data_IF_332541365193
#
_entry.id   IF_332541365193
#
_cell.length_a   1.000
_cell.length_b   1.000
_cell.length_c   1.000
_cell.angle_alpha   90.00
_cell.angle_beta   90.00
_cell.angle_gamma   90.00
#
_symmetry.space_group_name_H-M   'P 1'
#
loop_
_entity.id
_entity.type
_entity.pdbx_description
1 polymer ?
#
# COMPACT_ATOMS: atom_id res chain seq x y z
N UNK A 1 14.10 64.29 36.47
CA UNK A 1 13.93 63.18 37.28
C UNK A 1 12.52 62.17 36.41
N UNK A 2 13.11 61.39 35.52
CA UNK A 2 11.83 60.16 35.11
C UNK A 2 11.98 59.07 35.48
N UNK A 3 11.07 58.39 36.05
CA UNK A 3 11.07 57.38 36.44
C UNK A 3 10.72 56.23 35.30
N UNK A 4 11.11 55.08 35.01
CA UNK A 4 11.04 53.92 33.88
C UNK A 4 10.28 53.28 34.88
N UNK A 5 9.18 53.01 34.42
CA UNK A 5 8.59 51.92 35.18
C UNK A 5 8.84 50.75 34.48
N UNK A 6 9.99 49.67 34.81
CA UNK A 6 9.64 48.41 34.74
C UNK A 6 8.72 47.45 34.56
N UNK A 7 8.33 46.13 33.48
CA UNK A 7 7.36 45.49 33.27
C UNK A 7 7.83 44.48 34.08
N UNK A 8 7.04 43.96 35.59
CA UNK A 8 7.75 42.66 35.98
C UNK A 8 7.76 41.22 35.30
N UNK A 9 8.97 40.72 35.47
CA UNK A 9 8.88 38.99 35.19
C UNK A 9 7.94 38.28 35.07
N UNK A 10 6.74 38.68 36.14
CA UNK A 10 5.45 37.74 36.15
C UNK A 10 4.37 38.19 35.11
N UNK A 11 4.57 39.70 35.06
CA UNK A 11 3.43 40.03 34.29
C UNK A 11 3.69 39.15 32.45
N UNK A 12 5.38 39.49 32.13
CA UNK A 12 6.01 38.96 30.94
C UNK A 12 5.70 37.47 30.30
N UNK A 13 5.91 36.52 31.97
CA UNK A 13 5.43 34.98 31.73
C UNK A 13 4.22 34.64 31.29
N UNK A 14 3.12 35.81 32.29
CA UNK A 14 1.50 35.63 32.25
C UNK A 14 1.06 35.98 30.18
N UNK A 15 1.50 36.98 29.96
CA UNK A 15 1.07 37.29 28.41
C UNK A 15 1.98 36.04 27.43
N UNK A 16 3.54 35.77 27.93
CA UNK A 16 3.70 34.61 26.96
C UNK A 16 2.79 33.52 26.99
N UNK A 17 2.68 32.51 28.29
CA UNK A 17 1.65 32.09 28.38
C UNK A 17 0.42 32.15 27.81
N UNK A 18 -0.15 33.08 27.55
CA UNK A 18 -1.69 33.24 27.15
C UNK A 18 -1.08 33.04 25.65
N UNK A 19 -0.50 33.52 25.05
CA UNK A 19 -0.26 33.55 23.45
C UNK A 19 0.52 31.99 22.47
N UNK A 20 1.08 31.47 23.66
CA UNK A 20 1.11 29.92 23.46
C UNK A 20 0.00 29.01 23.51
N UNK A 21 -1.08 29.81 24.40
CA UNK A 21 -1.82 28.73 24.28
C UNK A 21 -3.31 28.53 23.35
N UNK A 22 -2.98 30.31 23.28
CA UNK A 22 -4.32 30.75 21.97
C UNK A 22 -3.32 30.08 20.62
N UNK A 23 -2.44 30.13 20.33
CA UNK A 23 -1.28 29.58 19.10
C UNK A 23 -2.20 27.77 19.34
N UNK A 24 -1.82 27.34 20.31
CA UNK A 24 -1.97 25.57 20.11
C UNK A 24 -3.63 25.34 19.86
N UNK A 25 -4.37 26.57 20.33
CA UNK A 25 -5.83 25.97 20.16
C UNK A 25 -6.32 26.50 18.73
N UNK A 26 -5.62 26.82 18.59
CA UNK A 26 -5.84 27.55 16.60
C UNK A 26 -5.29 26.63 15.43
N UNK A 27 -4.02 25.79 16.55
CA UNK A 27 -3.54 25.14 15.09
C UNK A 27 -4.28 23.60 15.56
N UNK A 28 -5.05 23.52 17.03
CA UNK A 28 -5.45 22.24 16.55
C UNK A 28 -7.14 21.97 16.53
N UNK A 29 -7.88 23.13 16.36
CA UNK A 29 -8.96 23.75 15.74
C UNK A 29 -8.60 23.73 14.09
N UNK A 30 -7.57 23.86 13.61
CA UNK A 30 -7.44 24.13 12.26
C UNK A 30 -7.18 22.42 11.47
N UNK A 31 -6.66 21.61 12.29
CA UNK A 31 -6.32 20.32 12.65
C UNK A 31 -7.77 19.61 12.54
N UNK A 32 -8.24 19.72 13.38
CA UNK A 32 -9.34 19.34 13.70
C UNK A 32 -10.68 19.17 12.29
N UNK A 33 -10.76 20.64 12.20
CA UNK A 33 -11.23 20.89 10.75
C UNK A 33 -10.77 20.33 9.54
N UNK A 34 -9.57 20.00 9.62
CA UNK A 34 -8.76 19.61 8.11
C UNK A 34 -9.30 17.96 8.38
N UNK A 35 -9.51 17.29 9.70
CA UNK A 35 -9.65 15.98 10.17
C UNK A 35 -11.03 15.73 9.11
N UNK A 36 -11.99 16.56 10.10
CA UNK A 36 -13.37 16.54 9.67
C UNK A 36 -13.64 16.53 8.30
N UNK A 37 -13.30 17.15 7.32
CA UNK A 37 -13.18 17.54 6.02
C UNK A 37 -12.55 16.37 5.31
N UNK A 38 -11.29 15.83 6.04
CA UNK A 38 -10.73 14.51 5.07
C UNK A 38 -11.97 12.80 5.96
N UNK A 39 -12.23 13.10 6.50
CA UNK A 39 -13.18 12.31 7.41
C UNK A 39 -14.83 12.74 6.58
N UNK A 40 -14.97 13.43 6.38
CA UNK A 40 -16.59 13.63 6.26
C UNK A 40 -16.47 13.52 4.54
N UNK A 41 -15.71 13.94 3.96
CA UNK A 41 -15.11 13.52 2.90
C UNK A 41 -15.15 11.91 2.64
N UNK A 42 -16.61 11.51 2.75
CA UNK A 42 -16.92 10.35 1.92
C UNK A 42 -16.52 10.88 0.01
N UNK A 43 -15.77 9.57 -0.21
CA UNK A 43 -15.36 9.77 -1.74
C UNK A 43 -16.65 9.93 -2.73
N UNK A 44 -16.69 11.66 -2.71
CA UNK A 44 -17.89 12.39 -3.30
C UNK A 44 -16.89 13.29 -4.56
N UNK A 45 -15.93 12.85 -4.63
CA UNK A 45 -15.84 13.96 -5.87
C UNK A 45 -16.28 12.70 -6.78
N UNK A 46 -17.15 13.08 -7.64
CA UNK A 46 -17.52 12.51 -8.91
C UNK A 46 -17.23 12.24 -9.63
N UNK A 47 -15.87 12.84 -9.82
CA UNK A 47 -14.48 13.00 -10.57
C UNK A 47 -13.67 11.70 -10.61
N UNK A 48 -13.29 11.49 -9.26
CA UNK A 48 -12.42 10.47 -8.47
C UNK A 48 -12.42 9.16 -9.15
N UNK A 49 -11.23 8.69 -10.04
CA UNK A 49 -11.07 7.36 -9.79
C UNK A 49 -10.52 6.24 -8.80
N UNK A 50 -11.71 5.85 -7.87
CA UNK A 50 -11.34 5.17 -7.48
C UNK A 50 -10.92 3.52 -7.41
N UNK A 51 -10.08 3.17 -6.19
CA UNK A 51 -9.41 2.02 -6.63
C UNK A 51 -9.60 1.17 -4.49
N UNK A 52 -9.69 -0.09 -4.46
CA UNK A 52 -9.72 -0.52 -3.34
C UNK A 52 -9.10 -1.18 -3.30
N UNK A 53 -7.47 -2.06 -2.15
CA UNK A 53 -6.60 -2.59 -1.88
C UNK A 53 -6.32 -3.09 -0.86
N UNK A 54 -5.91 -4.34 -0.98
CA UNK A 54 -5.48 -5.26 -0.01
C UNK A 54 -4.24 -5.91 -0.25
N UNK A 55 -3.23 -6.76 0.56
CA UNK A 55 -2.40 -8.02 0.79
C UNK A 55 -3.01 -8.75 1.54
N UNK A 56 -2.08 -9.46 1.54
CA UNK A 56 -1.68 -11.00 2.72
C UNK A 56 -3.27 -11.26 3.11
N UNK A 57 -3.97 -11.54 1.84
CA UNK A 57 -5.10 -11.80 1.67
C UNK A 57 -6.05 -13.13 1.40
N UNK A 58 -4.81 -14.40 1.21
CA UNK A 58 -5.47 -15.85 0.31
C UNK A 58 -4.98 -16.63 1.42
N UNK A 59 -5.52 -16.26 2.59
CA UNK A 59 -5.33 -17.40 3.86
C UNK A 59 -5.40 -18.82 3.87
N UNK A 60 -5.22 -19.74 3.60
CA UNK A 60 -5.40 -21.10 3.35
C UNK A 60 -6.61 -21.95 5.01
N UNK A 61 -6.03 -21.41 6.30
CA UNK A 61 -6.62 -22.20 7.57
C UNK A 61 -7.46 -21.71 7.84
N UNK A 62 -7.37 -20.16 8.16
CA UNK A 62 -8.38 -19.58 8.61
C UNK A 62 -9.18 -17.93 8.17
N UNK A 63 -10.22 -18.32 7.98
CA UNK A 63 -10.75 -17.40 6.26
C UNK A 63 -11.55 -16.49 7.87
N UNK A 64 -11.46 -16.46 9.10
CA UNK A 64 -12.41 -15.39 9.29
C UNK A 64 -11.75 -13.46 9.24
N UNK A 65 -10.78 -13.49 8.92
CA UNK A 65 -9.95 -12.25 8.78
C UNK A 65 -10.19 -12.22 7.44
N UNK A 66 -10.42 -12.78 6.69
CA UNK A 66 -10.41 -12.21 4.82
C UNK A 66 -12.33 -12.50 4.57
N UNK A 67 -12.60 -13.02 5.11
CA UNK A 67 -14.27 -12.84 5.28
C UNK A 67 -14.47 -11.83 5.51
N UNK A 68 -14.03 -11.21 6.65
CA UNK A 68 -14.45 -10.01 7.72
C UNK A 68 -14.49 -9.00 6.73
N UNK A 69 -12.76 -8.51 6.14
CA UNK A 69 -12.15 -7.37 5.52
C UNK A 69 -12.88 -7.35 4.19
N UNK A 70 -13.42 -8.76 3.20
CA UNK A 70 -13.66 -8.58 1.95
C UNK A 70 -15.30 -8.24 2.01
N UNK A 71 -16.13 -8.47 3.41
CA UNK A 71 -17.25 -8.33 3.49
C UNK A 71 -17.13 -6.29 4.43
N UNK A 72 -16.28 -6.19 4.71
CA UNK A 72 -16.31 -4.34 5.04
C UNK A 72 -15.77 -3.78 3.71
N UNK A 73 -15.41 -4.49 2.69
CA UNK A 73 -15.00 -3.44 1.68
C UNK A 73 -16.51 -3.57 0.66
N UNK A 74 -17.39 -4.88 1.00
CA UNK A 74 -18.22 -4.25 -0.33
C UNK A 74 -19.18 -3.62 0.80
N UNK A 75 -19.80 -3.20 1.86
CA UNK A 75 -20.40 -2.88 2.46
C UNK A 75 -19.68 -1.29 2.90
N UNK A 76 -18.48 -0.60 2.67
CA UNK A 76 -18.02 0.36 2.62
C UNK A 76 -18.43 1.08 0.94
N UNK A 77 -17.93 0.37 0.41
CA UNK A 77 -18.33 0.37 -1.70
C UNK A 77 -20.07 1.10 -1.05
N UNK A 78 -20.92 -0.03 -0.90
CA UNK A 78 -22.16 0.22 -0.86
C UNK A 78 -22.31 1.52 -0.25
N UNK A 79 -21.92 1.52 1.33
CA UNK A 79 -22.51 2.92 1.60
C UNK A 79 -22.37 4.49 1.31
N UNK A 80 -21.16 4.46 0.69
CA UNK A 80 -20.81 5.52 -0.08
C UNK A 80 -20.65 5.83 -1.48
N UNK A 81 -21.29 4.59 -2.23
CA UNK A 81 -21.86 4.53 -3.97
C UNK A 81 -20.46 4.56 -4.68
N UNK A 82 -19.79 3.87 -4.27
CA UNK A 82 -18.12 3.89 -4.77
C UNK A 82 -18.77 2.76 -5.52
N UNK A 83 -18.01 2.59 -6.78
CA UNK A 83 -17.92 1.82 -8.02
C UNK A 83 -16.49 1.52 -8.26
N UNK A 84 -15.73 1.47 -7.51
CA UNK A 84 -14.02 1.00 -7.34
C UNK A 84 -13.71 0.53 -9.23
N UNK A 85 -13.34 1.23 -9.75
CA UNK A 85 -12.83 0.49 -11.07
C UNK A 85 -11.70 0.17 -11.37
N UNK A 86 -10.96 -0.16 -10.06
CA UNK A 86 -9.81 -1.40 -9.86
C UNK A 86 -9.77 -1.55 -8.24
N UNK A 87 -9.82 -3.29 -8.30
CA UNK A 87 -8.40 -3.43 -6.82
C UNK A 87 -7.30 -4.17 -7.43
N UNK A 88 -6.86 -3.55 -6.13
CA UNK A 88 -4.96 -3.59 -6.03
C UNK A 88 -5.01 -5.40 -4.85
N UNK A 89 -4.27 -5.96 -5.48
CA UNK A 89 -4.12 -7.56 -4.76
C UNK A 89 -2.48 -7.12 -4.58
N UNK A 90 -1.73 -7.15 -3.44
CA UNK A 90 -0.79 -6.76 -2.67
C UNK A 90 0.47 -7.70 -2.35
N UNK A 91 -0.08 -9.28 -2.96
CA UNK A 91 0.82 -9.98 -2.58
C UNK A 91 0.45 -11.01 -1.79
N UNK A 92 1.09 -12.01 -1.36
CA UNK A 92 0.68 -13.05 -0.90
C UNK A 92 -1.01 -13.24 -1.16
N UNK A 93 -1.22 -13.94 -2.71
CA UNK A 93 -2.61 -14.19 -3.27
C UNK A 93 -3.14 -15.40 -2.47
N UNK A 94 -1.86 -16.17 -2.34
CA UNK A 94 -2.49 -17.64 -1.85
C UNK A 94 -0.98 -18.48 -0.88
N UNK A 95 -1.68 -18.25 0.65
CA UNK A 95 -1.10 -18.95 1.29
C UNK A 95 -1.71 -20.87 1.51
N UNK A 96 -0.51 -21.68 1.71
CA UNK A 96 -0.81 -22.67 1.89
C UNK A 96 -0.94 -23.57 0.32
N UNK A 97 -1.48 -24.44 0.11
CA UNK A 97 -1.89 -25.41 -0.57
C UNK A 97 -2.79 -24.92 -1.86
N UNK A 98 -2.27 -25.00 -3.23
CA UNK A 98 -3.57 -24.27 -4.02
C UNK A 98 -3.50 -25.50 -4.69
N UNK A 99 -4.38 -26.82 -4.60
CA UNK A 99 -3.65 -28.06 -5.28
C UNK A 99 -5.06 -27.52 -6.38
N UNK A 100 -4.71 -27.71 -7.61
CA UNK A 100 -5.04 -27.73 -9.31
C UNK A 100 -4.40 -26.56 -10.08
N UNK A 101 -3.89 -25.85 -8.80
CA UNK A 101 -3.14 -24.14 -9.76
C UNK A 101 -4.13 -23.53 -10.22
N UNK A 102 -4.15 -23.37 -11.49
CA UNK A 102 -4.97 -22.71 -11.85
C UNK A 102 -6.39 -22.50 -12.06
N UNK A 103 -6.64 -23.86 -11.92
CA UNK A 103 -8.09 -24.90 -11.64
C UNK A 103 -8.47 -24.98 -10.48
N UNK A 104 -7.37 -24.60 -9.60
CA UNK A 104 -8.43 -24.42 -8.24
C UNK A 104 -9.54 -24.14 -7.54
N UNK A 105 -10.49 -24.47 -6.86
CA UNK A 105 -11.65 -24.28 -6.43
C UNK A 105 -11.20 -23.11 -5.83
N UNK A 106 -10.50 -22.52 -4.78
CA UNK A 106 -9.86 -21.51 -4.12
C UNK A 106 -10.33 -20.35 -5.10
N UNK A 107 -10.00 -19.77 -6.42
CA UNK A 107 -10.05 -19.15 -7.34
C UNK A 107 -11.84 -18.79 -6.93
N UNK A 108 -12.51 -19.19 -7.18
CA UNK A 108 -14.01 -19.44 -7.30
C UNK A 108 -14.03 -18.95 -5.78
N UNK A 109 -14.14 -19.80 -4.46
CA UNK A 109 -14.31 -19.25 -3.43
C UNK A 109 -13.68 -17.95 -2.47
N UNK A 110 -12.46 -18.11 -2.95
CA UNK A 110 -12.00 -17.57 -2.06
C UNK A 110 -11.54 -15.79 -3.10
N UNK A 111 -11.40 -15.51 -4.23
CA UNK A 111 -11.52 -14.80 -5.10
C UNK A 111 -13.18 -14.09 -5.68
N UNK A 112 -13.69 -14.97 -6.38
CA UNK A 112 -14.44 -14.62 -7.39
C UNK A 112 -15.46 -14.95 -6.55
N UNK A 113 -16.09 -14.92 -5.25
CA UNK A 113 -17.18 -14.91 -4.62
C UNK A 113 -17.14 -14.16 -3.76
N UNK A 114 -15.77 -13.72 -3.14
CA UNK A 114 -15.62 -12.70 -1.89
C UNK A 114 -15.58 -11.51 -2.60
N UNK A 115 -15.06 -11.48 -3.90
CA UNK A 115 -14.61 -9.98 -4.43
C UNK A 115 -15.49 -10.22 -6.00
N UNK A 116 -16.90 -10.26 -5.83
CA UNK A 116 -17.36 -10.35 -7.04
C UNK A 116 -17.65 -9.39 -8.03
N UNK A 117 -17.67 -9.69 -9.07
CA UNK A 117 -17.78 -8.70 -10.55
C UNK A 117 -18.98 -7.94 -10.76
N UNK A 118 -19.99 -8.02 -9.82
CA UNK A 118 -21.24 -7.47 -9.40
C UNK A 118 -20.82 -6.36 -8.56
N UNK A 119 -20.23 -6.23 -7.55
CA UNK A 119 -20.48 -5.18 -6.70
C UNK A 119 -18.60 -4.26 -6.69
N UNK A 120 -17.38 -5.25 -7.17
CA UNK A 120 -15.96 -4.83 -8.05
C UNK A 120 -16.22 -4.83 -9.16
N UNK A 121 -16.39 -4.28 -10.25
CA UNK A 121 -16.68 -4.87 -11.85
C UNK A 121 -15.13 -4.17 -12.30
N UNK A 122 -14.35 -3.72 -11.63
CA UNK A 122 -13.07 -2.93 -12.53
C UNK A 122 -12.00 -4.43 -12.15
N UNK A 123 -10.88 -4.43 -13.08
CA UNK A 123 -9.95 -5.15 -12.91
C UNK A 123 -9.12 -5.26 -11.60
N UNK A 124 -9.12 -6.51 -11.47
CA UNK A 124 -8.46 -7.06 -10.04
C UNK A 124 -6.78 -7.24 -10.35
N UNK A 125 -6.26 -5.87 -10.09
CA UNK A 125 -4.58 -6.05 -10.82
C UNK A 125 -3.65 -6.42 -8.67
N UNK A 126 -2.82 -7.39 -9.54
CA UNK A 126 -2.20 -8.43 -8.75
C UNK A 126 -0.85 -8.09 -8.64
N UNK A 127 0.14 -8.13 -7.67
CA UNK A 127 1.79 -8.67 -7.48
C UNK A 127 1.41 -9.51 -6.71
N UNK A 128 3.02 -10.50 -6.94
CA UNK A 128 3.30 -11.92 -6.58
C UNK A 128 3.67 -11.65 -4.97
N UNK A 129 3.28 -12.07 -3.69
CA UNK A 129 4.05 -11.74 -2.37
C UNK A 129 4.86 -13.30 -2.19
N UNK A 130 5.48 -13.41 -1.20
CA UNK A 130 6.52 -14.75 -0.35
C UNK A 130 5.90 -16.02 -0.64
N UNK A 131 4.83 -16.17 -0.36
CA UNK A 131 3.88 -16.94 -0.15
C UNK A 131 3.07 -17.41 -1.47
N UNK A 132 3.81 -16.72 -2.29
CA UNK A 132 2.81 -16.86 -4.14
C UNK A 132 3.72 -18.06 -4.98
N UNK A 133 5.19 -17.97 -4.16
CA UNK A 133 6.94 -18.68 -4.39
C UNK A 133 6.97 -19.71 -3.82
N UNK A 134 5.78 -20.17 -2.96
CA UNK A 134 5.91 -21.69 -2.04
C UNK A 134 5.58 -22.77 -3.75
N UNK A 135 6.03 -23.76 -3.77
CA UNK A 135 5.60 -24.87 -4.34
C UNK A 135 4.27 -25.77 -3.05
N UNK A 136 3.47 -25.65 -3.56
CA UNK A 136 2.42 -25.71 -2.49
C UNK A 136 0.57 -26.23 -3.10
N UNK A 137 0.72 -27.80 -3.39
CA UNK A 137 1.59 -29.01 -2.97
C UNK A 137 3.22 -28.92 -3.77
N UNK A 138 3.57 -30.13 -3.48
CA UNK A 138 5.12 -29.57 -3.75
C UNK A 138 5.41 -29.60 -5.40
N UNK A 139 3.95 -30.64 -6.50
CA UNK A 139 3.81 -30.16 -8.18
C UNK A 139 3.29 -28.85 -8.03
N UNK A 140 3.28 -28.50 -7.29
CA UNK A 140 2.09 -27.07 -8.09
C UNK A 140 2.66 -25.94 -7.82
N UNK A 141 3.55 -25.26 -8.72
CA UNK A 141 4.20 -23.76 -8.66
C UNK A 141 2.99 -22.80 -8.70
N UNK A 142 2.45 -22.08 -7.54
CA UNK A 142 2.19 -21.24 -7.76
C UNK A 142 1.70 -19.98 -8.73
N UNK A 143 3.45 -19.36 -8.64
CA UNK A 143 3.50 -18.05 -9.59
C UNK A 143 3.72 -18.47 -11.26
N UNK A 144 3.45 -19.69 -11.55
CA UNK A 144 2.52 -20.19 -12.55
C UNK A 144 1.38 -19.67 -12.82
N UNK A 145 0.96 -20.86 -11.94
CA UNK A 145 -0.98 -20.54 -11.75
C UNK A 145 -1.61 -19.73 -11.46
N UNK A 146 -0.70 -18.72 -11.23
CA UNK A 146 -1.39 -17.35 -10.71
C UNK A 146 -1.55 -16.25 -12.58
N UNK A 147 -0.25 -16.64 -12.61
CA UNK A 147 0.22 -16.36 -14.30
C UNK A 147 -1.01 -16.77 -15.20
N UNK A 148 -1.35 -18.47 -15.16
CA UNK A 148 -2.17 -18.99 -15.76
C UNK A 148 -3.36 -18.48 -15.90
N UNK A 149 -3.92 -18.37 -14.56
CA UNK A 149 -5.20 -17.92 -14.27
C UNK A 149 -5.32 -16.36 -14.95
N UNK A 150 -4.80 -15.47 -14.87
CA UNK A 150 -5.03 -13.94 -15.17
C UNK A 150 -4.99 -14.16 -16.70
N UNK A 151 -3.80 -14.92 -17.22
CA UNK A 151 -4.20 -15.04 -18.97
C UNK A 151 -5.36 -15.95 -19.40
N UNK A 152 -6.35 -16.57 -18.87
CA UNK A 152 -7.15 -16.93 -19.02
C UNK A 152 -8.11 -16.65 -19.77
N UNK A 153 -8.35 -15.12 -19.52
CA UNK A 153 -9.65 -14.65 -20.47
C UNK A 153 -10.85 -14.42 -19.86
N UNK A 154 -11.02 -15.55 -18.57
CA UNK A 154 -12.21 -15.93 -17.69
C UNK A 154 -12.45 -15.00 -16.37
N UNK A 155 -11.81 -14.39 -16.04
CA UNK A 155 -11.46 -13.34 -14.69
C UNK A 155 -11.02 -12.25 -15.32
N UNK A 156 -11.37 -11.07 -14.25
CA UNK A 156 -10.92 -9.97 -14.04
C UNK A 156 -9.60 -10.20 -12.92
N UNK A 157 -9.02 -10.82 -12.56
CA UNK A 157 -7.91 -10.95 -12.03
C UNK A 157 -6.74 -10.89 -13.30
N UNK A 158 -5.75 -9.80 -12.67
CA UNK A 158 -4.91 -9.23 -13.90
C UNK A 158 -3.56 -8.74 -13.35
N UNK A 159 -2.86 -10.22 -13.92
CA UNK A 159 -1.11 -10.00 -13.81
C UNK A 159 -0.65 -10.09 -15.22
N UNK A 160 -0.48 -9.07 -16.15
CA UNK A 160 0.49 -9.18 -17.05
C UNK A 160 1.75 -10.42 -17.34
N UNK A 161 2.21 -9.95 -16.11
CA UNK A 161 3.58 -10.78 -15.77
C UNK A 161 4.01 -10.31 -14.44
N UNK A 162 5.27 -10.64 -14.34
CA UNK A 162 5.78 -10.56 -12.78
C UNK A 162 5.88 -9.27 -12.73
N UNK A 163 6.20 -8.54 -13.64
CA UNK A 163 6.57 -7.10 -13.40
C UNK A 163 5.97 -6.49 -14.23
N UNK A 164 5.01 -5.63 -14.28
CA UNK A 164 4.07 -4.63 -15.42
C UNK A 164 3.88 -3.11 -15.20
N UNK A 165 3.57 -2.43 -16.06
CA UNK A 165 3.10 -1.04 -16.19
C UNK A 165 1.64 -1.40 -16.67
N UNK A 166 0.66 -0.79 -16.17
CA UNK A 166 -0.27 0.14 -16.59
C UNK A 166 -0.79 1.44 -16.14
N UNK A 167 -1.53 2.59 -16.70
CA UNK A 167 -2.38 3.78 -16.16
C UNK A 167 -3.51 3.48 -15.65
N UNK A 168 -3.70 4.39 -14.83
CA UNK A 168 -5.12 4.35 -14.08
C UNK A 168 -5.87 5.57 -14.13
N UNK A 169 -7.23 5.77 -14.37
CA UNK A 169 -8.27 5.41 -15.31
C UNK A 169 -7.42 4.54 -16.89
N UNK A 170 -8.57 3.69 -17.04
CA UNK A 170 -7.93 3.81 -18.74
C UNK A 170 -8.03 4.16 -19.83
N UNK A 171 -9.10 5.30 -19.05
CA UNK A 171 -9.35 6.65 -20.21
C UNK A 171 -9.05 7.78 -19.31
N UNK A 172 -8.12 9.03 -20.05
CA UNK A 172 -7.83 10.02 -19.34
C UNK A 172 -6.89 9.40 -17.75
N UNK A 173 -5.98 8.88 -18.08
CA UNK A 173 -5.13 8.52 -16.93
C UNK A 173 -4.48 9.54 -16.14
N UNK A 174 -5.09 9.26 -14.96
CA UNK A 174 -4.20 10.04 -13.79
C UNK A 174 -2.98 9.81 -13.00
N UNK A 175 -2.81 8.58 -12.84
CA UNK A 175 -1.47 7.98 -12.24
C UNK A 175 -0.86 6.90 -13.12
N UNK A 176 0.32 6.62 -13.49
CA UNK A 176 0.95 5.48 -13.93
C UNK A 176 1.75 4.63 -12.83
N UNK A 177 0.95 3.33 -12.25
CA UNK A 177 1.54 2.09 -12.05
C UNK A 177 2.48 1.28 -13.05
N UNK A 178 3.75 1.03 -11.93
CA UNK A 178 4.76 0.35 -11.83
C UNK A 178 4.38 -0.60 -11.28
N UNK A 179 3.79 -2.17 -11.33
CA UNK A 179 3.80 -3.37 -10.78
C UNK A 179 4.93 -4.64 -10.31
N UNK A 180 5.74 -4.51 -9.19
CA UNK A 180 6.90 -5.05 -9.55
C UNK A 180 6.50 -6.44 -8.41
N UNK A 181 7.68 -7.53 -9.28
CA UNK A 181 8.15 -8.41 -8.44
C UNK A 181 9.34 -8.04 -7.39
N UNK A 182 8.70 -8.16 -6.10
CA UNK A 182 9.75 -8.00 -4.43
C UNK A 182 10.43 -9.19 -4.02
N UNK A 183 9.95 -10.21 -4.45
CA UNK A 183 10.43 -11.47 -4.33
C UNK A 183 12.11 -11.40 -4.26
N UNK A 184 12.80 -10.81 -4.36
CA UNK A 184 14.55 -10.77 -5.01
C UNK A 184 15.36 -11.50 -4.21
N UNK A 185 16.44 -12.34 -4.71
CA UNK A 185 17.30 -13.19 -3.99
C UNK A 185 18.11 -12.26 -3.18
N UNK A 186 18.35 -12.47 -1.76
CA UNK A 186 18.83 -11.41 -0.90
C UNK A 186 20.76 -12.17 -1.05
N UNK A 187 21.27 -10.95 -1.80
CA UNK A 187 22.62 -11.51 -1.87
C UNK A 187 23.01 -12.09 -3.26
N UNK A 188 24.44 -11.82 -3.40
CA UNK A 188 24.95 -13.05 -4.64
C UNK A 188 24.89 -14.59 -4.59
N UNK A 189 24.98 -14.86 -3.76
CA UNK A 189 24.99 -16.50 -3.24
C UNK A 189 26.61 -16.67 -2.55
N UNK A 190 26.92 -15.51 -1.84
CA UNK A 190 28.07 -15.33 -1.18
C UNK A 190 27.34 -15.81 0.27
N UNK A 191 28.32 -16.65 0.84
CA UNK A 191 27.85 -17.23 2.15
C UNK A 191 27.29 -19.14 1.71
N UNK A 192 27.56 -19.76 0.73
CA UNK A 192 27.16 -20.75 0.53
C UNK A 192 25.47 -21.18 0.20
N UNK A 193 24.68 -19.82 0.19
CA UNK A 193 23.16 -20.10 -0.29
C UNK A 193 22.97 -20.80 -1.53
N UNK A 194 21.65 -21.55 -1.96
CA UNK A 194 21.00 -21.88 -3.13
C UNK A 194 21.31 -20.40 -4.03
N UNK A 195 21.54 -20.28 -5.23
CA UNK A 195 20.93 -18.92 -6.33
C UNK A 195 19.83 -19.40 -5.92
N UNK A 196 19.06 -18.25 -6.06
CA UNK A 196 16.83 -18.02 -6.00
C UNK A 196 16.64 -18.16 -4.93
N UNK A 197 17.38 -18.29 -3.63
CA UNK A 197 16.94 -18.15 -2.63
C UNK A 197 16.84 -17.05 -1.63
N UNK A 198 15.95 -16.91 -0.78
CA UNK A 198 15.99 -15.90 0.30
C UNK A 198 17.11 -16.38 1.39
N UNK A 199 16.76 -15.21 2.48
CA UNK A 199 17.59 -15.92 3.60
C UNK A 199 16.91 -17.11 4.70
N UNK A 200 16.09 -17.23 3.99
CA UNK A 200 15.58 -18.75 4.63
C UNK A 200 15.74 -19.96 4.27
N UNK A 201 15.90 -20.12 2.58
CA UNK A 201 16.11 -21.00 1.84
C UNK A 201 15.07 -20.59 1.16
N UNK A 202 13.59 -19.97 1.12
CA UNK A 202 13.02 -19.71 0.49
C UNK A 202 13.15 -19.57 -1.08
N UNK A 203 12.63 -20.26 -2.16
CA UNK A 203 12.26 -19.97 -3.49
C UNK A 203 12.23 -18.81 -3.99
N UNK A 204 12.50 -17.62 -4.52
CA UNK A 204 12.57 -16.37 -4.86
C UNK A 204 12.90 -16.26 -6.75
N UNK A 205 12.58 -14.86 -6.98
CA UNK A 205 13.02 -14.87 -8.19
C UNK A 205 14.88 -14.98 -8.56
N UNK A 206 15.14 -15.53 -10.17
CA UNK A 206 16.50 -15.89 -10.45
C UNK A 206 16.93 -13.99 -10.06
N UNK A 207 18.71 -14.40 -10.18
CA UNK A 207 19.75 -12.99 -10.13
C UNK A 207 19.22 -12.62 -11.72
N UNK A 208 18.73 -13.37 -12.66
CA UNK A 208 18.90 -12.43 -13.79
C UNK A 208 17.88 -12.20 -14.01
N UNK A 209 16.71 -12.82 -13.69
CA UNK A 209 15.57 -12.17 -13.61
C UNK A 209 15.24 -10.84 -12.65
N UNK A 210 16.11 -10.56 -11.67
CA UNK A 210 16.16 -9.49 -11.16
C UNK A 210 16.75 -8.43 -11.61
N UNK A 211 18.09 -8.47 -12.28
CA UNK A 211 18.67 -7.81 -13.22
C UNK A 211 17.81 -7.37 -14.19
N UNK A 212 17.13 -8.33 -15.12
CA UNK A 212 16.27 -7.42 -16.19
C UNK A 212 15.11 -6.55 -15.36
N UNK A 213 14.47 -7.14 -14.14
CA UNK A 213 13.25 -6.27 -13.60
C UNK A 213 13.80 -4.73 -13.52
N UNK A 214 15.08 -4.68 -12.81
CA UNK A 214 16.28 -3.39 -12.31
C UNK A 214 16.12 -2.89 -13.50
N UNK A 215 16.75 -3.28 -14.67
CA UNK A 215 16.71 -2.29 -16.27
C UNK A 215 15.53 -2.02 -16.69
N UNK A 216 14.36 -2.46 -16.51
CA UNK A 216 12.73 -2.48 -16.61
C UNK A 216 12.41 -1.41 -16.01
N UNK A 217 12.53 -1.65 -14.39
CA UNK A 217 12.15 -0.35 -13.94
C UNK A 217 13.14 0.96 -14.20
N UNK A 218 14.02 0.83 -14.27
CA UNK A 218 14.90 1.96 -14.72
C UNK A 218 14.59 2.73 -16.14
N UNK A 219 14.19 1.78 -17.34
CA UNK A 219 13.89 1.97 -18.04
C UNK A 219 12.29 2.90 -18.32
N UNK A 220 11.72 2.21 -17.40
CA UNK A 220 10.20 2.61 -16.83
C UNK A 220 9.85 4.02 -16.24
N UNK A 221 10.92 4.03 -15.82
CA UNK A 221 11.04 5.73 -14.58
C UNK A 221 12.12 6.77 -15.84
N UNK A 222 12.30 6.34 -16.21
CA UNK A 222 13.06 7.39 -17.42
C UNK A 222 12.04 7.49 -18.20
N UNK A 223 11.46 7.26 -18.78
CA UNK A 223 10.00 7.74 -19.77
C UNK A 223 9.41 9.21 -19.12
N UNK A 224 9.39 10.12 -19.93
CA UNK A 224 8.44 11.23 -20.09
C UNK A 224 7.29 10.80 -19.31
N UNK A 225 6.87 11.00 -17.86
CA UNK A 225 5.87 11.74 -17.27
C UNK A 225 4.60 12.11 -18.45
N UNK A 226 3.15 11.17 -18.28
CA UNK A 226 1.98 11.57 -19.31
C UNK A 226 0.78 11.52 -18.02
N UNK A 227 1.17 10.72 -16.75
CA UNK A 227 0.23 11.64 -15.58
C UNK A 227 0.43 12.02 -15.03
N UNK A 228 -0.56 13.03 -14.08
CA UNK A 228 0.25 13.73 -12.61
C UNK A 228 0.97 12.75 -12.26
N UNK A 229 0.42 11.36 -11.57
CA UNK A 229 1.57 10.97 -10.08
C UNK A 229 1.56 9.56 -10.95
N UNK A 230 2.89 9.34 -10.35
CA UNK A 230 3.92 7.74 -10.37
C UNK A 230 3.68 7.13 -9.36
N UNK A 231 3.67 5.71 -9.38
CA UNK A 231 3.22 5.05 -7.91
C UNK A 231 3.69 3.56 -9.13
N UNK A 232 4.80 3.00 -7.87
CA UNK A 232 4.78 1.90 -7.65
C UNK A 232 4.05 0.86 -6.56
N UNK A 233 4.12 -0.47 -7.12
CA UNK A 233 3.06 -1.36 -6.19
C UNK A 233 4.32 -2.15 -5.90
N UNK A 234 4.63 -3.34 -5.12
CA UNK A 234 4.94 -4.31 -4.73
C UNK A 234 4.58 -5.19 -3.50
N UNK A 235 5.30 -6.43 -3.35
CA UNK A 235 4.70 -6.75 -1.90
C UNK A 235 5.29 -6.59 -1.07
N UNK A 236 6.80 -6.97 -1.06
CA UNK A 236 7.28 -6.19 0.31
C UNK A 236 7.82 -4.64 0.37
N UNK A 237 8.09 -4.58 1.55
CA UNK A 237 7.73 -2.96 1.86
C UNK A 237 9.14 -2.37 1.81
N UNK A 238 9.28 -1.22 1.54
CA UNK A 238 11.22 -0.91 1.23
C UNK A 238 11.80 -0.16 2.63
N UNK A 239 10.38 0.14 3.76
CA UNK A 239 10.66 0.68 4.91
C UNK A 239 9.06 -0.22 5.82
N UNK A 240 9.12 -0.53 7.19
CA UNK A 240 8.41 -1.05 7.63
C UNK A 240 8.67 -0.45 9.20
N UNK A 241 7.19 -0.58 10.04
CA UNK A 241 7.85 -0.39 11.19
C UNK A 241 6.94 -2.26 12.18
N UNK A 242 6.83 -2.71 11.07
CA UNK A 242 6.26 -4.43 11.45
C UNK A 242 7.29 -5.17 11.55
N UNK A 243 7.26 -6.44 11.81
CA UNK A 243 8.13 -7.57 12.61
C UNK A 243 9.42 -7.84 11.35
N UNK A 244 9.08 -7.86 10.09
CA UNK A 244 10.19 -7.26 8.89
C UNK A 244 11.20 -6.33 9.31
N UNK A 245 10.54 -5.68 9.09
CA UNK A 245 11.07 -4.45 9.24
C UNK A 245 11.64 -3.83 7.74
N UNK A 246 12.72 -2.76 7.79
CA UNK A 246 13.42 -2.47 6.47
C UNK A 246 13.80 -3.69 5.58
N UNK A 247 13.78 -3.59 4.04
CA UNK A 247 14.09 -4.24 3.21
C UNK A 247 15.70 -4.19 2.42
N UNK A 248 16.70 -4.24 3.24
CA UNK A 248 17.84 -3.73 2.61
C UNK A 248 18.02 -3.76 1.15
N UNK A 249 17.61 -4.83 0.67
CA UNK A 249 17.59 -5.43 -1.10
C UNK A 249 17.11 -4.05 -1.46
N UNK A 250 15.79 -3.85 -1.32
CA UNK A 250 14.84 -2.73 -1.76
C UNK A 250 15.41 -1.37 -1.82
N UNK A 251 16.00 -0.93 -0.35
CA UNK A 251 17.05 0.49 0.20
C UNK A 251 17.61 0.53 -0.86
N UNK A 252 18.79 -0.82 -1.49
CA UNK A 252 19.97 -0.78 -1.82
C UNK A 252 18.89 -0.44 -3.34
N UNK A 253 18.47 -1.06 -3.86
CA UNK A 253 18.09 -1.17 -5.69
C UNK A 253 17.05 -0.03 -6.04
N UNK A 254 15.67 0.41 -5.34
CA UNK A 254 15.30 0.79 -5.47
C UNK A 254 15.10 2.63 -5.15
N UNK A 255 15.16 2.42 -4.20
CA UNK A 255 15.00 3.84 -3.20
C UNK A 255 15.74 4.45 -3.73
N UNK A 256 16.74 4.95 -4.27
CA UNK A 256 17.50 5.36 -5.14
C UNK A 256 16.93 6.11 -6.38
N UNK A 257 16.55 4.97 -7.33
CA UNK A 257 15.56 5.05 -8.24
C UNK A 257 14.55 6.30 -8.06
N UNK A 258 13.58 5.06 -6.70
CA UNK A 258 12.26 6.22 -6.62
C UNK A 258 12.49 7.97 -5.81
N UNK A 259 13.97 8.45 -5.49
CA UNK A 259 14.52 9.71 -5.32
C UNK A 259 14.61 9.81 -6.17
N UNK A 260 15.52 9.66 -7.24
CA UNK A 260 16.08 10.63 -8.50
C UNK A 260 14.50 10.49 -9.55
N UNK A 261 13.76 9.57 -9.25
CA UNK A 261 12.67 9.83 -10.43
C UNK A 261 11.07 10.65 -10.15
N UNK A 262 11.58 10.97 -8.98
CA UNK A 262 10.28 11.24 -7.72
C UNK A 262 9.10 10.14 -8.14
N UNK A 263 9.16 9.04 -7.62
CA UNK A 263 8.38 8.40 -7.37
C UNK A 263 7.27 9.09 -6.65
N UNK A 264 5.83 8.90 -6.07
CA UNK A 264 5.49 9.38 -5.14
C UNK A 264 4.28 8.69 -4.25
N UNK A 265 4.10 7.72 -4.51
CA UNK A 265 4.08 6.18 -3.26
C UNK A 265 4.31 5.14 -3.79
N UNK A 266 4.34 4.44 -2.56
CA UNK A 266 4.92 3.18 -2.74
C UNK A 266 3.86 2.24 -2.32
N UNK A 267 2.68 0.97 -3.10
CA UNK A 267 1.92 0.78 -1.81
C UNK A 267 2.88 -0.78 -1.77
N UNK A 268 2.35 -1.61 -0.80
CA UNK A 268 2.83 -2.84 -0.31
C UNK A 268 1.94 -3.65 0.98
N UNK A 269 2.17 -4.71 0.92
CA UNK A 269 1.72 -5.84 2.20
C UNK A 269 2.63 -6.30 2.70
N UNK A 270 2.68 -7.37 3.19
CA UNK A 270 3.70 -8.69 3.51
C UNK A 270 3.69 -8.00 4.87
N UNK A 271 3.93 -7.16 5.79
CA UNK A 271 3.64 -7.16 7.08
C UNK A 271 2.13 -6.92 7.43
N UNK A 272 1.41 -7.84 8.42
CA UNK A 272 0.34 -7.77 8.97
C UNK A 272 -0.31 -6.67 9.65
N UNK A 273 -0.26 -5.68 8.88
CA UNK A 273 -0.63 -4.58 9.15
C UNK A 273 -0.90 -3.67 8.27
N UNK A 274 -1.29 -2.26 9.06
CA UNK A 274 -1.78 -0.77 8.04
C UNK A 274 -0.81 0.12 8.49
N UNK A 275 0.05 0.67 7.75
CA UNK A 275 0.88 1.71 7.76
C UNK A 275 0.99 2.53 6.70
N UNK A 276 1.71 3.72 7.49
CA UNK A 276 1.88 4.96 6.10
C UNK A 276 3.34 5.73 7.36
N UNK A 277 4.07 5.50 6.16
CA UNK A 277 5.70 6.19 6.19
C UNK A 277 5.83 7.31 5.51
N UNK A 278 6.33 8.79 6.16
CA UNK A 278 6.86 9.65 5.37
C UNK A 278 8.22 9.88 5.82
N UNK A 279 9.16 9.86 5.26
CA UNK A 279 10.61 10.36 5.64
C UNK A 279 10.57 11.88 5.21
N UNK A 280 11.50 12.61 5.88
CA UNK A 280 11.92 13.97 5.29
C UNK A 280 12.68 13.97 3.91
N UNK A 281 12.11 15.02 3.29
CA UNK A 281 12.67 15.27 1.83
C UNK A 281 12.40 14.04 0.89
N UNK A 282 12.32 13.07 0.91
CA UNK A 282 11.72 11.57 0.39
C UNK A 282 10.12 12.29 -0.58
N UNK A 283 10.73 11.88 -1.57
CA UNK A 283 9.41 12.55 -2.52
C UNK A 283 8.40 10.99 -2.21
N UNK A 284 8.86 9.99 -2.17
CA UNK A 284 7.65 8.93 -1.68
C UNK A 284 6.98 8.72 -0.66
N UNK A 285 5.54 8.78 -0.08
CA UNK A 285 5.26 7.57 0.95
C UNK A 285 4.89 6.48 0.43
N UNK A 286 5.31 6.36 1.79
CA UNK A 286 5.34 4.61 1.92
C UNK A 286 3.82 4.20 2.83
N UNK A 287 3.02 3.44 1.46
CA UNK A 287 2.01 2.52 2.39
C UNK A 287 1.66 1.59 2.20
N UNK A 288 1.61 0.44 3.58
CA UNK A 288 1.22 -0.89 3.58
C UNK A 288 0.06 -1.16 3.92
N UNK A 289 -0.67 -1.96 3.08
CA UNK A 289 -2.08 -2.67 3.57
C UNK A 289 -1.76 -4.24 3.64
N UNK A 290 -1.29 -4.42 4.67
CA UNK A 290 -1.19 -6.09 4.85
C UNK A 290 -2.28 -6.30 5.68
N UNK A 291 -3.04 -6.08 5.96
CA UNK A 291 -4.52 -6.29 7.12
C UNK A 291 -5.68 -7.11 6.58
N UNK A 292 -5.13 -7.64 5.12
CA UNK A 292 -6.57 -8.61 4.21
C UNK A 292 -7.04 -9.75 4.61
N UNK A 293 -6.48 -10.30 5.50
CA UNK A 293 -6.57 -11.86 5.97
C UNK A 293 -5.58 -12.27 6.82
N UNK A 294 -4.55 -12.30 6.68
CA UNK A 294 -3.51 -13.54 7.10
C UNK A 294 -3.42 -12.98 8.58
N UNK A 295 -3.24 -14.14 9.79
CA UNK A 295 -2.89 -13.81 11.00
C UNK A 295 -1.72 -12.46 11.51
N UNK A 296 -2.88 -11.18 11.83
CA UNK A 296 -2.33 -10.18 12.68
C UNK A 296 -0.53 -9.88 12.91
N UNK A 297 0.39 -8.95 12.70
CA UNK A 297 1.65 -9.20 13.37
C UNK A 297 1.85 -7.88 14.57
N UNK A 298 2.53 -8.06 15.29
CA UNK A 298 3.08 -7.11 16.38
C UNK A 298 3.66 -6.00 15.58
N UNK A 299 3.72 -5.09 16.01
CA UNK A 299 4.45 -3.96 15.64
C UNK A 299 5.56 -3.79 16.14
N UNK A 300 7.05 -3.69 15.62
CA UNK A 300 8.11 -3.89 16.20
C UNK A 300 8.66 -2.04 16.57
N UNK A 301 8.47 -1.15 16.08
CA UNK A 301 8.11 -0.07 16.28
C UNK A 301 6.76 0.66 17.01
N UNK A 302 6.78 0.81 18.60
CA UNK A 302 5.48 0.82 18.93
C UNK A 302 5.39 2.61 18.72
N UNK A 303 4.05 3.20 18.19
CA UNK A 303 4.46 4.49 17.92
C UNK A 303 5.03 5.09 16.44
N UNK A 304 4.34 5.10 15.42
CA UNK A 304 4.73 5.50 14.42
C UNK A 304 6.13 6.69 14.52
N UNK A 305 6.96 6.18 15.04
CA UNK A 305 8.64 7.10 15.22
C UNK A 305 8.74 7.65 14.02
N UNK A 306 8.78 7.02 12.81
CA UNK A 306 9.03 6.54 11.34
C UNK A 306 7.46 7.82 10.22
N UNK A 307 6.77 7.71 10.71
CA UNK A 307 5.59 8.20 9.76
C UNK A 307 4.31 8.13 10.30
N UNK A 308 3.35 8.53 10.07
CA UNK A 308 2.46 9.48 10.91
C UNK A 308 1.41 8.01 11.48
N UNK A 309 1.36 6.84 10.59
CA UNK A 309 0.33 5.89 11.02
C UNK A 309 0.73 4.72 11.16
N UNK A 310 0.88 3.17 11.89
CA UNK A 310 1.13 2.26 12.24
C UNK A 310 -0.04 1.69 13.10
N UNK A 311 -1.33 0.84 12.67
CA UNK A 311 -1.70 -0.36 13.65
C UNK A 311 -1.93 -1.76 13.00
N UNK A 312 -2.09 -2.40 14.28
CA UNK A 312 -2.29 -4.01 13.72
C UNK A 312 -3.42 -4.04 14.03
N UNK A 313 -4.07 -4.44 12.62
CA UNK A 313 -5.79 -4.47 12.48
C UNK A 313 -5.70 -5.44 11.25
N UNK A 314 -6.92 -5.91 11.55
CA UNK A 314 -7.40 -5.97 9.74
C UNK A 314 -8.44 -5.26 9.00
N UNK A 315 -8.12 -4.90 7.99
CA UNK A 315 -8.42 -4.33 7.30
C UNK A 315 -7.77 -3.70 5.58
N UNK A 316 -8.64 -3.10 5.01
CA UNK A 316 -8.56 -2.45 3.89
C UNK A 316 -7.80 -1.13 3.43
N UNK A 317 -7.59 -0.22 2.36
CA UNK A 317 -7.46 0.51 2.15
C UNK A 317 -8.15 1.03 1.01
N UNK A 318 -7.95 2.26 0.87
CA UNK A 318 -8.61 3.15 -0.48
C UNK A 318 -7.75 4.21 -0.84
N UNK A 319 -7.23 4.21 -2.70
CA UNK A 319 -7.00 4.81 -3.29
C UNK A 319 -8.35 6.09 -3.86
N UNK A 320 -7.97 7.25 -3.84
CA UNK A 320 -9.10 8.00 -4.57
C UNK A 320 -8.45 9.02 -5.15
N UNK A 321 -8.37 9.23 -6.54
CA UNK A 321 -7.46 9.86 -7.53
C UNK A 321 -8.40 11.08 -7.87
N UNK A 322 -7.87 12.74 -8.52
CA UNK A 322 -8.36 13.52 -9.41
C UNK A 322 -6.78 14.21 -9.62
N UNK A 323 -6.87 15.23 -10.42
CA UNK A 323 -6.16 15.77 -10.94
C UNK A 323 -5.19 16.71 -9.97
N UNK A 324 -5.90 16.91 -8.81
CA UNK A 324 -5.63 18.06 -7.97
C UNK A 324 -4.75 16.97 -6.90
N UNK A 325 -5.56 15.96 -6.47
CA UNK A 325 -4.93 14.80 -5.35
C UNK A 325 -5.44 14.12 -5.75
N UNK A 326 -4.41 13.18 -4.94
CA UNK A 326 -4.20 11.78 -4.54
C UNK A 326 -4.82 11.50 -3.05
N UNK A 327 -5.96 11.18 -2.61
CA UNK A 327 -6.22 10.53 -1.68
C UNK A 327 -6.38 8.89 -0.76
N UNK A 328 -5.13 8.74 0.11
CA UNK A 328 -5.54 7.36 0.61
C UNK A 328 -5.65 7.42 2.43
N UNK A 329 -6.59 6.03 2.26
CA UNK A 329 -7.49 6.14 3.52
C UNK A 329 -6.91 4.46 3.95
N UNK A 330 -6.43 4.42 5.19
CA UNK A 330 -6.90 3.06 5.75
C UNK A 330 -7.97 2.87 6.45
N UNK A 331 -8.91 1.69 6.45
CA UNK A 331 -10.10 1.11 7.35
C UNK A 331 -9.82 -0.32 7.93
N UNK A 332 -10.95 -0.21 8.73
CA UNK A 332 -10.54 -1.61 9.48
C UNK A 332 -11.75 -2.34 9.12
N UNK A 333 -11.73 -3.87 9.18
CA UNK A 333 -12.41 -4.51 8.98
C UNK A 333 -14.07 -4.43 9.45
N UNK A 334 -15.07 -3.30 10.26
CA UNK A 334 -15.51 -2.69 10.18
C UNK A 334 -16.46 -1.68 9.64
N UNK A 335 -14.95 -0.99 8.33
CA UNK A 335 -15.21 -0.28 7.72
C UNK A 335 -14.98 1.58 8.40
N UNK A 336 -14.47 1.29 9.33
CA UNK A 336 -14.01 2.67 10.39
C UNK A 336 -12.50 3.05 9.52
N UNK A 337 -13.02 4.43 9.30
CA UNK A 337 -11.59 5.30 9.17
C UNK A 337 -10.76 4.85 10.20
N UNK A 338 -9.39 4.69 10.26
CA UNK A 338 -8.59 5.26 11.10
C UNK A 338 -7.15 5.85 10.76
N UNK A 339 -7.14 6.02 9.71
CA UNK A 339 -6.47 7.19 8.75
C UNK A 339 -5.89 7.16 7.57
N UNK A 340 -5.99 8.44 7.01
CA UNK A 340 -6.00 9.35 6.31
C UNK A 340 -4.47 10.38 6.02
N UNK A 341 -4.66 10.56 4.37
CA UNK A 341 -3.75 11.61 3.63
C UNK A 341 -3.89 11.83 2.20
N UNK A 342 -3.53 13.11 1.84
CA UNK A 342 -3.66 13.68 0.60
C UNK A 342 -2.58 13.96 0.03
N UNK A 343 -1.92 13.72 -0.88
CA UNK A 343 -0.72 14.08 -1.64
C UNK A 343 -1.16 14.91 -3.16
N UNK A 344 -0.36 15.88 -3.66
CA UNK A 344 -0.89 16.62 -4.64
C UNK A 344 0.44 16.27 -5.63
N UNK A 345 -0.06 16.68 -7.04
CA UNK A 345 0.74 16.20 -8.17
C UNK A 345 2.78 17.00 -7.54
N UNK A 346 2.50 18.20 -7.19
CA UNK A 346 3.92 18.20 -6.37
C UNK A 346 4.57 17.90 -5.14
N UNK A 347 3.65 16.70 -5.17
CA UNK A 347 4.64 16.10 -4.14
C UNK A 347 4.11 16.74 -2.94
N UNK A 348 3.08 17.79 -2.12
CA UNK A 348 2.97 17.88 -1.15
C UNK A 348 1.98 17.53 -0.31
N UNK A 349 2.47 16.58 0.56
CA UNK A 349 1.57 15.85 2.04
C UNK A 349 0.80 16.60 2.64
N UNK A 350 -0.67 16.08 2.65
CA UNK A 350 -1.45 16.64 4.03
C UNK A 350 -2.35 14.98 5.01
N UNK A 351 -1.40 15.28 5.75
CA UNK A 351 -2.19 14.09 6.77
C UNK A 351 -2.90 14.63 7.49
N UNK A 352 -3.92 13.89 7.82
CA UNK A 352 -5.13 13.71 8.76
C UNK A 352 -4.63 13.41 10.03
N UNK A 353 -4.85 14.06 11.18
CA UNK A 353 -4.72 14.15 12.29
C UNK A 353 -5.78 13.80 13.09
#
# INVERSE_FOLDING_TARGET
>A
MSSSAGISRRRFLKQSFAFSALASFASLSQKAVAFSNLASAAPQDAFAAEILMIGDWGYDSNHAGQTAVAAAMRKYAQQHGLKPEALFFLGDNWYGDLTGGAQSSRWQTQFEELYPASEFPGLAYAVLGNHDYQMAPADVNKVEAELHYAHSGKSRFTMPGRWYRFQFPAKNPLITFLALDSNMPEGDGAGGRKPGTDRRGFIVMTPEQKAEQLAWLEAELKKPRTTPYLAVLAHHPVYSDGPHGDHTTLIHDWDPLFRKYGVQLYLAGHDHDLQHLEFEGHPTSFFLSGGGGADLYNLKIQQSQRGPFANKVYGFSQLSVTKEKMTLRHLDSDGKLLHAFSKTPSGKVLIAS
#
